data_IF_773129509171
#
_entry.id   IF_773129509171
#
_cell.length_a   1.000
_cell.length_b   1.000
_cell.length_c   1.000
_cell.angle_alpha   90.00
_cell.angle_beta   90.00
_cell.angle_gamma   90.00
#
_symmetry.space_group_name_H-M   'P 1'
#
loop_
_entity.id
_entity.type
_entity.pdbx_description
1 polymer ?
#
# COMPACT_ATOMS: atom_id res chain seq x y z
N UNK A 1 -36.38 -15.76 -1.94
CA UNK A 1 -35.67 -16.19 -0.78
C UNK A 1 -35.94 -14.70 0.03
N UNK A 2 -37.00 -15.30 1.17
CA UNK A 2 -37.70 -14.64 2.15
C UNK A 2 -36.21 -13.23 2.66
N UNK A 3 -36.18 -12.43 2.38
CA UNK A 3 -35.35 -11.03 3.14
C UNK A 3 -35.34 -11.06 4.32
N UNK A 4 -34.46 -11.08 5.26
CA UNK A 4 -34.47 -10.41 6.80
C UNK A 4 -35.23 -8.97 6.75
N UNK A 5 -35.96 -8.33 7.84
CA UNK A 5 -36.52 -7.29 7.55
C UNK A 5 -35.59 -6.65 8.09
N UNK A 6 -35.51 -5.54 7.96
CA UNK A 6 -34.04 -4.28 9.03
C UNK A 6 -35.15 -4.44 10.69
N UNK A 7 -35.72 -4.56 11.10
CA UNK A 7 -36.54 -4.49 12.29
C UNK A 7 -36.26 -5.96 12.72
N UNK A 8 -35.92 -6.62 12.78
CA UNK A 8 -35.52 -8.55 12.34
C UNK A 8 -33.64 -8.62 13.04
N UNK A 9 -33.17 -8.10 12.32
CA UNK A 9 -31.88 -7.83 12.95
C UNK A 9 -31.85 -6.94 14.36
N UNK A 10 -33.13 -6.34 15.25
CA UNK A 10 -32.97 -5.70 16.40
C UNK A 10 -31.72 -4.85 16.82
N UNK A 11 -31.98 -3.57 15.82
CA UNK A 11 -31.21 -2.43 16.04
C UNK A 11 -31.66 -1.72 16.76
N UNK A 12 -31.03 -0.82 17.48
CA UNK A 12 -32.09 0.74 18.32
C UNK A 12 -30.83 1.44 17.81
N UNK A 13 -31.00 2.73 18.36
CA UNK A 13 -29.74 3.96 18.13
C UNK A 13 -29.41 3.94 18.76
N UNK A 14 -28.22 3.17 19.10
CA UNK A 14 -26.79 3.23 19.66
C UNK A 14 -25.89 3.00 18.41
N UNK A 15 -24.20 3.11 18.56
CA UNK A 15 -23.29 3.17 18.02
C UNK A 15 -23.05 0.97 18.17
N UNK A 16 -23.02 0.63 16.54
CA UNK A 16 -22.69 -0.44 16.58
C UNK A 16 -20.95 -0.66 17.20
N UNK A 17 -21.54 -1.80 17.76
CA UNK A 17 -19.97 -2.21 18.65
C UNK A 17 -20.05 -1.38 20.13
N UNK A 18 -20.20 -0.37 20.29
CA UNK A 18 -20.42 0.74 21.41
C UNK A 18 -21.68 0.73 21.89
N UNK A 19 -22.76 -0.51 22.96
CA UNK A 19 -23.91 -0.08 22.70
C UNK A 19 -24.13 1.09 24.39
N UNK A 20 -23.21 1.40 24.84
CA UNK A 20 -23.38 2.87 25.65
C UNK A 20 -23.58 3.63 25.34
N UNK A 21 -23.23 3.97 23.69
CA UNK A 21 -23.23 5.62 22.89
C UNK A 21 -24.57 5.45 22.49
N UNK A 22 -25.81 6.49 23.13
CA UNK A 22 -26.86 6.05 22.71
C UNK A 22 -26.76 7.43 21.07
N UNK A 23 -27.30 7.57 19.79
CA UNK A 23 -27.04 8.28 18.72
C UNK A 23 -27.42 9.27 18.68
N UNK A 24 -28.90 8.95 19.44
CA UNK A 24 -29.70 10.40 19.98
C UNK A 24 -30.24 9.81 21.18
N UNK A 25 -30.79 11.05 21.81
CA UNK A 25 -31.42 11.19 23.34
C UNK A 25 -32.32 9.57 23.55
N UNK A 26 -32.03 8.99 24.06
CA UNK A 26 -33.18 8.12 24.42
C UNK A 26 -33.08 6.60 23.22
N UNK A 27 -32.30 6.76 22.90
CA UNK A 27 -32.16 5.98 21.36
C UNK A 27 -31.66 4.48 21.33
N UNK A 28 -31.59 3.93 22.81
CA UNK A 28 -31.49 2.64 22.67
C UNK A 28 -32.47 1.97 23.27
N UNK A 29 -34.06 2.97 23.87
CA UNK A 29 -35.42 2.15 23.50
C UNK A 29 -36.26 2.87 22.15
N UNK A 30 -35.51 2.95 20.82
CA UNK A 30 -36.25 3.19 19.89
C UNK A 30 -35.47 2.58 18.88
N UNK A 31 -36.36 1.12 18.54
CA UNK A 31 -35.84 0.15 17.50
C UNK A 31 -35.87 0.67 16.07
N UNK A 32 -34.34 -0.21 15.30
CA UNK A 32 -34.86 0.75 14.11
C UNK A 32 -35.67 -0.20 12.92
N UNK A 33 -36.50 0.44 12.44
CA UNK A 33 -37.51 0.70 10.92
C UNK A 33 -36.88 0.68 9.90
N UNK A 34 -37.44 0.05 8.57
CA UNK A 34 -37.53 0.67 7.52
C UNK A 34 -37.71 2.15 7.41
N UNK A 35 -38.60 2.61 8.50
CA UNK A 35 -39.03 4.01 8.42
C UNK A 35 -38.31 4.95 8.93
N UNK A 36 -37.25 4.77 9.76
CA UNK A 36 -36.08 5.56 10.53
C UNK A 36 -34.90 4.71 10.27
N UNK A 37 -34.47 4.19 9.23
CA UNK A 37 -32.94 3.44 8.94
C UNK A 37 -32.28 4.84 8.44
N UNK A 38 -32.23 5.39 7.92
CA UNK A 38 -31.73 6.40 7.21
C UNK A 38 -31.52 8.04 8.01
N UNK A 39 -32.50 7.90 9.22
CA UNK A 39 -31.61 8.58 10.19
C UNK A 39 -30.78 8.00 11.10
N UNK A 40 -31.05 6.74 11.42
CA UNK A 40 -29.85 5.72 12.21
C UNK A 40 -29.06 6.21 11.41
N UNK A 41 -28.60 5.82 9.88
CA UNK A 41 -27.49 5.06 9.08
C UNK A 41 -26.58 7.29 9.21
N UNK A 42 -27.45 8.01 9.06
CA UNK A 42 -26.97 9.19 8.67
C UNK A 42 -26.74 9.75 10.30
N UNK A 43 -26.43 9.09 11.78
CA UNK A 43 -26.34 9.24 13.06
C UNK A 43 -25.15 8.53 13.41
N UNK A 44 -25.20 6.92 12.82
CA UNK A 44 -23.73 6.32 12.62
C UNK A 44 -22.59 6.97 11.98
N UNK A 45 -23.09 7.65 10.61
CA UNK A 45 -21.66 7.95 10.41
C UNK A 45 -21.67 9.28 11.06
N UNK A 46 -22.18 10.15 11.27
CA UNK A 46 -21.84 11.58 12.36
C UNK A 46 -20.77 11.07 13.32
N UNK A 47 -21.59 10.04 14.26
CA UNK A 47 -20.63 9.66 15.27
C UNK A 47 -19.47 9.14 15.20
N UNK A 48 -19.39 8.23 13.94
CA UNK A 48 -18.16 7.40 13.98
C UNK A 48 -17.31 8.25 13.67
N UNK A 49 -17.88 9.31 12.24
CA UNK A 49 -16.47 9.91 11.54
C UNK A 49 -16.45 11.09 11.82
N UNK A 50 -17.31 11.73 12.77
CA UNK A 50 -17.02 13.21 12.89
C UNK A 50 -17.30 13.57 14.18
N UNK A 51 -18.57 13.27 15.15
CA UNK A 51 -18.26 14.16 16.41
C UNK A 51 -17.31 13.09 17.20
N UNK A 52 -17.33 11.94 16.88
CA UNK A 52 -16.48 10.93 18.28
C UNK A 52 -15.16 10.89 18.20
N UNK A 53 -14.43 11.82 16.46
CA UNK A 53 -12.95 11.93 16.30
C UNK A 53 -12.65 13.40 16.37
N UNK A 54 -13.68 13.93 16.39
CA UNK A 54 -13.77 15.59 16.55
C UNK A 54 -11.94 15.95 17.07
N UNK A 55 -12.01 16.30 18.80
CA UNK A 55 -10.97 16.52 18.88
C UNK A 55 -9.15 15.98 18.38
N UNK A 56 -9.09 14.68 18.13
CA UNK A 56 -8.43 14.28 17.61
C UNK A 56 -7.99 14.42 15.81
N UNK A 57 -8.80 15.21 15.44
CA UNK A 57 -9.15 15.96 14.12
C UNK A 57 -8.75 17.16 14.43
N UNK A 58 -9.39 17.84 15.26
CA UNK A 58 -8.75 19.30 15.92
C UNK A 58 -7.48 19.22 16.17
N UNK A 59 -6.55 18.30 17.22
CA UNK A 59 -5.28 18.28 17.43
C UNK A 59 -4.53 18.26 15.61
N UNK A 60 -5.02 17.00 14.87
CA UNK A 60 -4.54 16.89 13.86
C UNK A 60 -3.97 18.35 12.79
N UNK A 61 -5.13 18.85 13.16
CA UNK A 61 -5.26 20.11 12.04
C UNK A 61 -4.33 21.40 12.61
N UNK A 62 -4.17 21.01 13.69
CA UNK A 62 -3.84 22.50 14.45
C UNK A 62 -2.04 22.27 14.16
N UNK A 63 -1.24 21.10 13.90
CA UNK A 63 -0.35 20.17 13.95
C UNK A 63 0.29 20.62 12.57
N UNK A 64 -1.23 20.30 11.47
CA UNK A 64 -0.73 20.30 9.73
C UNK A 64 -0.50 21.44 9.75
N UNK A 65 -1.43 22.75 10.23
CA UNK A 65 -1.74 23.78 9.65
C UNK A 65 -0.60 24.64 10.40
N UNK A 66 0.38 24.15 11.32
CA UNK A 66 1.96 24.65 12.10
C UNK A 66 2.72 24.30 11.15
N UNK A 67 2.83 24.01 9.91
CA UNK A 67 4.10 23.40 8.85
C UNK A 67 2.89 23.83 7.63
N UNK A 68 1.37 24.00 7.33
CA UNK A 68 1.25 23.61 6.17
C UNK A 68 -0.07 24.04 6.03
N UNK A 69 -0.49 25.14 5.04
CA UNK A 69 -2.32 25.75 5.16
C UNK A 69 -3.09 24.66 4.70
N UNK A 70 -4.07 24.67 5.53
CA UNK A 70 -5.18 23.71 5.00
C UNK A 70 -5.62 24.62 3.92
N UNK A 71 -5.96 25.46 3.45
CA UNK A 71 -6.71 26.43 2.43
C UNK A 71 -5.61 26.07 1.24
N UNK A 72 -4.53 25.67 1.04
CA UNK A 72 -4.24 25.13 -0.36
C UNK A 72 -4.11 23.94 -0.34
N UNK A 73 -5.28 23.12 0.72
CA UNK A 73 -5.73 21.62 0.24
C UNK A 73 -7.19 22.01 -0.69
N UNK A 74 -7.21 22.64 -0.64
CA UNK A 74 -9.17 23.08 -1.00
C UNK A 74 -8.94 23.03 -2.70
N UNK A 75 -8.16 22.88 -2.98
CA UNK A 75 -8.47 23.13 -4.49
C UNK A 75 -8.61 21.29 -4.95
N UNK A 76 -7.73 20.07 -3.98
CA UNK A 76 -8.41 18.74 -4.13
C UNK A 76 -8.89 17.74 -4.19
N UNK A 77 -9.42 17.26 -4.83
CA UNK A 77 -10.37 16.10 -4.83
C UNK A 77 -9.75 15.28 -3.21
N UNK A 78 -10.58 14.36 -2.39
CA UNK A 78 -10.02 13.39 -1.61
C UNK A 78 -9.19 12.70 -2.22
N UNK A 79 -9.36 12.27 -3.37
CA UNK A 79 -8.63 11.32 -4.44
C UNK A 79 -6.98 11.57 -4.35
N UNK A 80 -7.23 12.73 -4.75
CA UNK A 80 -6.00 13.75 -5.71
C UNK A 80 -4.75 13.75 -4.26
N UNK A 81 -5.87 14.21 -2.68
CA UNK A 81 -4.90 14.44 -1.56
C UNK A 81 -4.66 13.21 -1.20
N UNK A 82 -5.00 11.95 -1.34
CA UNK A 82 -4.28 10.13 -0.80
C UNK A 82 -3.21 10.28 -1.79
N UNK A 83 -3.14 11.10 -3.22
CA UNK A 83 -2.32 10.84 -4.18
C UNK A 83 -0.77 11.37 -3.63
N UNK A 84 -1.30 12.43 -3.41
CA UNK A 84 -0.51 13.57 -2.80
C UNK A 84 0.67 13.40 -1.89
N UNK A 85 -0.34 13.03 -0.77
CA UNK A 85 0.36 12.73 0.69
C UNK A 85 0.91 11.15 0.57
N UNK A 86 0.23 10.54 0.15
CA UNK A 86 0.25 9.02 -0.10
C UNK A 86 1.15 8.49 -0.70
N UNK A 87 1.09 9.16 -2.01
CA UNK A 87 1.75 8.65 -3.64
C UNK A 87 0.55 7.53 -4.27
N UNK A 88 0.95 7.78 -5.49
CA UNK A 88 0.14 6.91 -6.61
C UNK A 88 -0.43 5.39 -6.05
N UNK A 89 -2.16 5.39 -5.92
CA UNK A 89 -2.62 3.53 -6.21
C UNK A 89 -2.19 2.90 -7.27
N UNK A 90 -2.14 3.76 -8.46
CA UNK A 90 -2.80 3.51 -9.54
C UNK A 90 -1.84 3.34 -10.86
N UNK A 91 -0.75 2.96 -10.06
CA UNK A 91 0.44 2.60 -11.31
C UNK A 91 -0.22 0.96 -11.63
N UNK A 92 0.06 0.88 -12.61
CA UNK A 92 -0.25 -0.84 -13.60
C UNK A 92 1.40 -1.04 -13.32
N UNK A 93 1.53 -2.32 -12.86
CA UNK A 93 2.75 -3.05 -12.42
C UNK A 93 2.66 -3.95 -13.91
N UNK A 94 2.46 -3.59 -14.86
CA UNK A 94 2.03 -4.55 -16.07
C UNK A 94 3.58 -4.53 -16.88
N UNK A 95 4.03 -5.49 -17.11
CA UNK A 95 5.14 -6.03 -17.37
C UNK A 95 5.84 -4.94 -18.33
N UNK A 96 5.19 -4.23 -19.30
CA UNK A 96 6.19 -3.39 -20.58
C UNK A 96 5.78 -1.96 -19.53
N UNK A 97 4.92 -1.50 -19.05
CA UNK A 97 5.54 0.05 -17.91
C UNK A 97 6.66 -0.72 -17.03
N UNK A 98 7.16 -1.34 -16.68
CA UNK A 98 7.98 -1.58 -15.68
C UNK A 98 9.46 -2.42 -16.20
N UNK A 99 9.31 -2.59 -17.93
CA UNK A 99 10.43 -2.85 -18.84
C UNK A 99 10.81 -1.53 -19.19
N UNK A 100 10.03 -0.11 -19.48
CA UNK A 100 10.01 0.99 -19.75
C UNK A 100 10.51 1.72 -18.91
N UNK A 101 10.76 1.46 -17.74
CA UNK A 101 10.64 2.74 -16.17
C UNK A 101 11.97 2.20 -15.32
N UNK A 102 12.24 0.66 -15.74
CA UNK A 102 13.47 -0.01 -15.04
C UNK A 102 14.73 0.11 -15.41
N UNK A 103 15.91 0.12 -15.19
CA UNK A 103 16.99 -0.03 -15.67
C UNK A 103 17.78 -1.29 -15.56
N UNK A 104 17.59 -2.24 -16.29
CA UNK A 104 18.91 -3.23 -16.75
C UNK A 104 19.61 -2.49 -16.80
N UNK A 105 21.46 -3.02 -15.75
CA UNK A 105 22.44 -2.83 -16.57
C UNK A 105 23.54 -3.97 -15.56
N UNK A 106 24.68 -3.69 -16.03
CA UNK A 106 26.06 -4.93 -15.41
C UNK A 106 25.58 -6.10 -15.22
N UNK A 107 25.33 -6.44 -16.68
CA UNK A 107 25.24 -7.93 -16.85
C UNK A 107 23.91 -8.35 -17.14
N UNK A 108 23.00 -7.02 -16.93
CA UNK A 108 21.63 -7.15 -17.23
C UNK A 108 21.15 -6.22 -18.43
N UNK A 109 20.30 -6.82 -19.25
CA UNK A 109 19.64 -6.12 -20.42
C UNK A 109 18.08 -6.32 -20.03
N UNK A 110 16.96 -5.62 -20.87
CA UNK A 110 16.11 -6.01 -20.80
C UNK A 110 15.49 -8.02 -21.59
N UNK A 111 16.48 -7.61 -22.75
CA UNK A 111 16.38 -9.55 -22.53
C UNK A 111 16.65 -10.47 -22.06
N UNK A 112 17.59 -10.24 -20.92
CA UNK A 112 17.95 -10.97 -20.16
C UNK A 112 16.63 -12.18 -19.50
N UNK A 113 16.74 -13.26 -19.63
CA UNK A 113 16.00 -14.38 -18.67
C UNK A 113 15.30 -13.83 -17.18
N UNK A 114 16.42 -13.04 -16.66
CA UNK A 114 16.35 -12.83 -14.99
C UNK A 114 15.52 -11.36 -15.15
N UNK A 115 15.53 -10.90 -16.32
CA UNK A 115 14.49 -9.49 -15.92
C UNK A 115 13.47 -9.79 -16.31
N UNK A 116 13.51 -10.58 -17.47
CA UNK A 116 11.88 -11.10 -17.25
C UNK A 116 11.37 -11.74 -16.88
N UNK A 117 11.88 -12.53 -15.85
CA UNK A 117 11.17 -13.32 -14.94
C UNK A 117 10.71 -11.90 -13.73
N UNK A 118 11.66 -11.47 -13.38
CA UNK A 118 11.04 -10.57 -12.75
C UNK A 118 9.71 -9.64 -12.68
N UNK A 119 10.37 -8.91 -13.90
CA UNK A 119 8.63 -8.02 -14.60
C UNK A 119 7.48 -8.72 -14.51
N UNK A 120 7.77 -10.11 -15.17
CA UNK A 120 6.72 -11.23 -14.80
C UNK A 120 6.01 -11.56 -13.40
N UNK A 121 6.86 -11.18 -12.66
CA UNK A 121 6.84 -11.72 -11.02
C UNK A 121 5.94 -10.48 -10.71
N UNK A 122 6.64 -9.27 -11.07
CA UNK A 122 5.94 -8.15 -10.01
C UNK A 122 4.65 -7.69 -10.77
N UNK A 123 4.47 -8.49 -12.39
CA UNK A 123 3.01 -7.58 -12.90
C UNK A 123 1.98 -8.98 -12.14
N UNK A 124 2.51 -10.09 -11.64
CA UNK A 124 1.21 -10.63 -10.87
C UNK A 124 1.66 -10.93 -9.17
N UNK A 125 2.08 -10.09 -8.96
CA UNK A 125 1.56 -9.48 -7.11
C UNK A 125 0.85 -8.75 -6.73
N UNK A 126 0.16 -9.55 -5.81
CA UNK A 126 -0.96 -8.15 -5.39
C UNK A 126 -0.65 -7.07 -4.63
N UNK A 127 -1.54 -6.44 -4.46
CA UNK A 127 -0.98 -5.08 -3.47
C UNK A 127 -0.23 -4.90 -2.47
N UNK A 128 0.07 -5.75 -1.63
CA UNK A 128 0.27 -6.16 -0.32
C UNK A 128 2.18 -6.71 -0.70
N UNK A 129 2.00 -7.49 -1.75
CA UNK A 129 3.52 -8.16 -2.11
C UNK A 129 4.28 -7.27 -3.06
N UNK A 130 2.98 -5.79 -3.76
CA UNK A 130 3.69 -4.81 -4.63
C UNK A 130 4.62 -3.96 -3.14
N UNK A 131 3.72 -3.77 -2.21
CA UNK A 131 4.10 -2.54 -1.13
C UNK A 131 5.17 -2.85 -0.29
N UNK A 132 5.07 -4.44 -0.30
CA UNK A 132 6.64 -4.93 0.43
C UNK A 132 7.79 -4.72 -0.53
N UNK A 133 7.62 -5.34 -1.72
CA UNK A 133 8.92 -4.86 -2.58
C UNK A 133 8.94 -3.57 -2.89
N UNK A 134 8.05 -2.87 -2.80
CA UNK A 134 8.60 -1.35 -2.71
C UNK A 134 8.93 -0.70 -1.50
N UNK A 135 8.74 -1.61 -0.61
CA UNK A 135 9.58 -1.25 0.73
C UNK A 135 11.38 -1.35 0.83
N UNK A 136 11.43 -2.87 0.12
CA UNK A 136 12.33 -3.25 0.16
C UNK A 136 13.52 -2.69 -0.70
N UNK A 137 12.98 -2.33 -1.79
CA UNK A 137 13.77 -1.88 -3.08
C UNK A 137 14.23 -0.22 -2.77
N UNK A 138 12.73 0.42 -2.32
CA UNK A 138 12.92 1.96 -2.35
C UNK A 138 12.96 2.05 -1.03
N UNK A 139 13.00 1.77 0.08
CA UNK A 139 12.65 2.38 1.54
C UNK A 139 11.37 2.87 1.63
N UNK A 140 10.16 2.93 1.03
CA UNK A 140 8.55 3.08 0.89
C UNK A 140 8.14 2.36 0.51
N UNK A 141 6.79 2.24 1.37
CA UNK A 141 6.06 1.16 1.02
C UNK A 141 5.08 1.55 -0.40
N UNK A 142 5.49 2.98 -1.34
CA UNK A 142 4.38 3.55 -2.15
C UNK A 142 5.45 4.51 -2.95
N UNK A 143 4.78 4.23 -4.34
CA UNK A 143 6.20 5.06 -5.25
C UNK A 143 5.45 6.56 -5.57
N UNK A 144 6.58 7.48 -5.58
CA UNK A 144 6.28 8.57 -5.34
C UNK A 144 4.94 8.90 -6.86
N UNK A 145 4.14 10.62 -6.67
CA UNK A 145 3.46 11.19 -7.45
C UNK A 145 4.02 10.92 -9.05
N UNK A 146 3.49 9.97 -9.65
CA UNK A 146 3.69 9.64 -11.88
C UNK A 146 5.17 8.12 -11.50
N UNK A 147 4.32 7.18 -10.03
CA UNK A 147 4.82 6.00 -10.55
C UNK A 147 6.52 5.69 -10.59
N UNK A 148 6.62 4.37 -11.05
CA UNK A 148 8.01 4.25 -11.42
C UNK A 148 8.72 5.18 -12.25
N UNK A 149 8.32 5.70 -13.10
CA UNK A 149 8.48 7.06 -13.79
C UNK A 149 9.84 7.99 -13.27
N UNK A 150 8.94 7.98 -12.08
CA UNK A 150 9.21 8.97 -11.37
C UNK A 150 10.45 8.89 -10.14
N UNK A 151 10.79 7.95 -10.18
CA UNK A 151 11.62 7.28 -9.28
C UNK A 151 13.00 8.10 -9.77
N UNK A 152 13.34 8.70 -8.97
CA UNK A 152 14.90 9.49 -8.97
C UNK A 152 16.18 9.11 -7.94
N UNK A 153 17.00 8.31 -8.38
CA UNK A 153 17.52 7.34 -9.68
C UNK A 153 16.68 6.08 -10.09
N UNK A 154 15.87 5.99 -11.43
CA UNK A 154 15.42 4.88 -11.45
C UNK A 154 15.81 3.95 -11.02
N UNK A 155 15.11 3.22 -10.60
CA UNK A 155 15.17 1.21 -10.29
C UNK A 155 15.85 0.90 -11.14
N UNK A 156 17.12 0.44 -11.05
CA UNK A 156 18.40 -0.38 -11.34
C UNK A 156 18.55 -1.63 -11.31
N UNK A 157 18.12 -2.47 -12.27
CA UNK A 157 18.75 -4.28 -11.61
C UNK A 157 19.63 -4.52 -12.35
N UNK A 158 20.87 -5.48 -11.68
CA UNK A 158 21.91 -5.71 -11.68
C UNK A 158 22.03 -6.72 -11.59
N UNK A 159 23.02 -7.85 -12.38
CA UNK A 159 23.51 -8.82 -12.55
C UNK A 159 24.58 -9.25 -10.83
N UNK A 160 23.46 -9.99 -9.65
CA UNK A 160 24.68 -10.44 -8.66
C UNK A 160 25.64 -11.56 -9.13
N UNK A 161 26.66 -11.20 -8.98
CA UNK A 161 27.91 -12.16 -9.22
C UNK A 161 28.39 -12.73 -7.96
N UNK A 162 28.56 -14.08 -8.83
CA UNK A 162 29.30 -15.56 -7.46
C UNK A 162 30.38 -16.18 -8.23
N UNK A 163 31.09 -16.80 -7.42
CA UNK A 163 32.38 -17.58 -7.75
C UNK A 163 31.57 -18.73 -8.63
N UNK A 164 32.80 -19.23 -9.19
CA UNK A 164 31.51 -20.43 -10.37
C UNK A 164 31.44 -21.44 -9.31
N UNK A 165 31.82 -21.63 -8.03
CA UNK A 165 31.40 -22.84 -7.07
C UNK A 165 30.14 -22.27 -6.35
N UNK A 166 29.55 -21.15 -6.26
CA UNK A 166 28.64 -21.18 -5.75
C UNK A 166 27.06 -21.22 -6.77
N UNK A 167 26.03 -21.45 -6.24
CA UNK A 167 24.93 -21.67 -6.70
C UNK A 167 23.87 -20.66 -6.23
N UNK A 168 23.78 -20.08 -7.44
CA UNK A 168 22.68 -18.23 -7.51
C UNK A 168 21.57 -18.94 -6.99
N UNK A 169 20.82 -19.87 -6.94
CA UNK A 169 19.92 -19.82 -6.27
C UNK A 169 19.66 -19.88 -4.36
N UNK A 170 20.61 -20.40 -3.99
CA UNK A 170 21.28 -20.26 -2.93
C UNK A 170 21.25 -18.70 -2.06
N UNK A 171 21.06 -17.70 -3.07
CA UNK A 171 21.57 -16.11 -2.05
C UNK A 171 19.88 -15.60 -2.89
N UNK A 172 19.86 -14.61 -1.35
CA UNK A 172 18.80 -13.53 -1.73
C UNK A 172 19.02 -12.63 -2.88
N UNK A 173 18.57 -11.58 -3.39
CA UNK A 173 18.66 -10.54 -3.70
C UNK A 173 19.35 -9.63 -2.86
N UNK A 174 19.71 -8.34 -3.29
CA UNK A 174 20.11 -7.56 -2.20
C UNK A 174 19.95 -6.14 -2.99
N UNK A 175 20.13 -4.96 -2.05
CA UNK A 175 19.38 -3.70 -2.24
C UNK A 175 20.52 -2.21 -1.78
N UNK A 176 20.19 -1.75 -2.84
CA UNK A 176 21.06 -0.43 -1.84
C UNK A 176 19.95 0.74 -2.57
N UNK A 177 19.14 1.11 -0.98
CA UNK A 177 17.71 1.37 -1.09
C UNK A 177 17.87 3.00 -1.88
N UNK A 178 18.64 3.92 -1.35
CA UNK A 178 19.14 5.05 -1.39
C UNK A 178 20.16 5.77 -3.13
N UNK A 179 19.85 4.56 -4.17
CA UNK A 179 20.02 4.80 -5.42
C UNK A 179 18.39 3.93 -6.12
N UNK A 180 18.09 3.24 -5.61
CA UNK A 180 17.23 2.65 -6.27
C UNK A 180 17.48 1.29 -6.99
N UNK A 181 18.66 0.52 -6.22
CA UNK A 181 19.21 -0.43 -6.80
C UNK A 181 19.28 -2.12 -6.29
N UNK A 182 19.23 -2.59 -7.19
CA UNK A 182 18.98 -4.42 -6.98
C UNK A 182 19.49 -5.20 -7.74
N UNK A 183 20.71 -5.75 -6.63
CA UNK A 183 21.42 -6.62 -7.45
C UNK A 183 20.29 -8.25 -7.17
N UNK A 184 20.85 -8.78 -8.39
CA UNK A 184 19.69 -10.00 -8.59
C UNK A 184 20.32 -11.23 -8.86
N UNK A 185 20.12 -12.28 -8.19
CA UNK A 185 21.22 -13.38 -8.93
C UNK A 185 20.15 -13.97 -10.39
N UNK A 186 21.12 -14.85 -10.83
CA UNK A 186 20.66 -15.03 -12.18
C UNK A 186 19.51 -17.02 -12.09
N UNK A 187 18.70 -16.56 -11.36
CA UNK A 187 18.08 -17.76 -11.07
C UNK A 187 17.49 -18.73 -11.62
N UNK A 188 17.88 -19.89 -11.59
CA UNK A 188 17.39 -21.31 -12.18
C UNK A 188 16.03 -21.51 -12.89
N UNK A 189 15.26 -20.75 -11.70
CA UNK A 189 13.45 -20.86 -12.39
C UNK A 189 12.71 -19.54 -11.83
N UNK A 190 11.77 -19.26 -12.32
CA UNK A 190 11.09 -18.08 -12.15
C UNK A 190 10.09 -18.38 -10.09
N UNK A 191 9.83 -19.70 -10.05
CA UNK A 191 9.68 -19.81 -9.19
C UNK A 191 10.70 -19.74 -8.12
N UNK A 192 11.67 -20.08 -8.17
CA UNK A 192 12.72 -19.41 -6.85
C UNK A 192 12.76 -17.89 -7.02
N UNK A 193 12.89 -17.48 -7.80
CA UNK A 193 13.27 -15.88 -8.00
C UNK A 193 11.93 -15.31 -7.29
N UNK A 194 10.50 -15.87 -7.53
CA UNK A 194 9.92 -15.42 -6.47
C UNK A 194 9.78 -16.24 -5.17
N UNK A 195 10.05 -16.67 -5.04
CA UNK A 195 10.38 -17.28 -3.35
C UNK A 195 11.18 -16.25 -3.12
N UNK A 196 12.62 -16.22 -3.32
CA UNK A 196 13.68 -15.45 -2.59
C UNK A 196 13.09 -13.72 -2.74
N UNK A 197 12.52 -13.37 -3.62
CA UNK A 197 11.88 -12.38 -3.51
C UNK A 197 10.98 -11.78 -2.60
N UNK A 198 10.29 -12.89 -2.05
CA UNK A 198 9.34 -12.63 -1.19
C UNK A 198 9.97 -12.66 -0.28
N UNK A 199 10.66 -13.92 0.61
CA UNK A 199 11.58 -13.91 1.58
C UNK A 199 12.27 -12.49 2.14
N UNK A 200 13.26 -12.20 0.75
CA UNK A 200 14.03 -10.99 1.25
C UNK A 200 12.76 -9.50 1.50
N UNK A 201 11.67 -9.51 0.51
CA UNK A 201 11.17 -8.47 0.91
C UNK A 201 10.24 -8.34 2.56
N UNK A 202 10.18 -9.53 2.76
CA UNK A 202 9.96 -9.69 4.28
C UNK A 202 10.23 -9.57 5.07
N UNK A 203 11.75 -10.34 5.27
CA UNK A 203 12.55 -10.03 5.84
C UNK A 203 13.89 -8.98 6.36
N UNK A 204 13.71 -8.55 4.81
CA UNK A 204 14.88 -7.37 4.25
C UNK A 204 14.08 -6.10 5.40
N UNK A 205 12.86 -6.35 5.86
CA UNK A 205 11.94 -4.82 7.08
C UNK A 205 12.89 -4.87 8.05
N UNK A 206 13.44 -5.80 8.84
CA UNK A 206 13.49 -5.72 9.77
C UNK A 206 15.22 -5.94 10.12
N UNK A 207 16.12 -6.12 8.85
CA UNK A 207 17.61 -6.35 8.92
C UNK A 207 18.13 -5.27 8.77
N UNK A 208 18.74 -4.47 9.52
CA UNK A 208 19.85 -3.71 9.32
C UNK A 208 21.59 -4.70 9.56
N UNK A 209 21.61 -5.39 9.03
CA UNK A 209 22.96 -5.98 8.81
C UNK A 209 24.00 -5.54 7.85
N UNK A 210 24.42 -4.95 8.26
CA UNK A 210 25.64 -4.15 7.55
C UNK A 210 26.69 -5.65 7.67
N UNK A 211 27.31 -5.68 5.87
CA UNK A 211 27.92 -6.65 5.14
C UNK A 211 29.09 -5.73 4.83
#
# INVERSE_FOLDING_TARGET
>A
MNGCSVEDLGLDFTLPGFPNIELKKGGKDIPVTIHNLEEYLRLVIFWALNEGVSRQFDSFRDGFESVFPLSHLQYFYPEELDQLLCGSKADTWDAKTLMECCRPDHGYTHDSRAVKFLFEILSSFDNEQQRLFLQFVTGSPRLPVGGFRSLNPPLTIVRKTFESTENPDDFLPSVMTCVNYLKLPDYSSIEIMRDKLLIAAREGQQSFHLS
#
